data_IF_801173018122
#
_entry.id   IF_801173018122
#
_cell.length_a   1.000
_cell.length_b   1.000
_cell.length_c   1.000
_cell.angle_alpha   90.00
_cell.angle_beta   90.00
_cell.angle_gamma   90.00
#
_symmetry.space_group_name_H-M   'P 1'
#
loop_
_entity.id
_entity.type
_entity.pdbx_description
1 polymer ?
#
# COMPACT_ATOMS: atom_id res chain seq x y z
N UNK A 1 -16.47 33.05 -8.04
CA UNK A 1 -14.88 31.76 -7.49
C UNK A 1 -15.04 30.45 -6.87
N UNK A 2 -14.90 29.65 -7.01
CA UNK A 2 -14.70 28.64 -5.73
C UNK A 2 -14.19 28.62 -4.86
N UNK A 3 -15.43 28.23 -4.01
CA UNK A 3 -14.41 28.77 -2.21
C UNK A 3 -14.25 27.51 -2.15
N UNK A 4 -12.48 27.61 -1.60
CA UNK A 4 -11.88 26.53 -0.50
C UNK A 4 -12.60 26.28 0.95
N UNK A 5 -11.94 25.16 1.68
CA UNK A 5 -12.95 24.80 2.66
C UNK A 5 -12.61 25.97 4.02
N UNK A 6 -10.90 26.37 4.04
CA UNK A 6 -10.52 27.33 4.86
C UNK A 6 -11.13 28.33 4.95
N UNK A 7 -11.97 29.10 3.74
CA UNK A 7 -12.77 30.64 3.53
C UNK A 7 -13.89 29.91 4.04
N UNK A 8 -14.93 28.94 4.53
CA UNK A 8 -15.73 28.76 4.59
C UNK A 8 -16.02 29.09 6.08
N UNK A 9 -17.37 29.40 6.54
CA UNK A 9 -17.52 30.18 7.65
C UNK A 9 -16.86 28.99 9.50
N UNK A 10 -17.38 27.74 9.06
CA UNK A 10 -17.36 26.19 9.75
C UNK A 10 -15.80 26.04 9.88
N UNK A 11 -14.99 26.66 9.30
CA UNK A 11 -13.85 25.92 9.33
C UNK A 11 -12.59 26.61 10.99
N UNK A 12 -11.80 25.18 11.26
CA UNK A 12 -11.41 24.15 10.57
C UNK A 12 -12.45 23.20 10.91
N UNK A 13 -13.58 22.79 11.53
CA UNK A 13 -14.56 22.35 11.88
C UNK A 13 -14.85 21.40 10.68
N UNK A 14 -14.15 20.10 10.02
CA UNK A 14 -14.68 19.82 9.31
C UNK A 14 -15.80 18.76 9.77
N UNK A 15 -16.55 18.00 9.16
CA UNK A 15 -18.07 17.07 9.81
C UNK A 15 -17.66 16.08 8.68
N UNK A 16 -17.62 14.46 9.52
CA UNK A 16 -17.67 13.19 8.63
C UNK A 16 -19.07 12.39 9.33
N UNK A 17 -19.76 12.07 8.35
CA UNK A 17 -21.31 11.13 8.44
C UNK A 17 -21.15 9.66 8.43
N UNK A 18 -20.78 9.01 10.20
CA UNK A 18 -19.97 7.89 10.55
C UNK A 18 -21.16 6.96 9.78
N UNK A 19 -22.70 7.20 9.85
CA UNK A 19 -23.44 5.84 9.96
C UNK A 19 -23.48 6.17 7.98
N UNK A 20 -23.32 6.96 7.26
CA UNK A 20 -22.63 6.64 5.95
C UNK A 20 -21.41 5.81 5.38
N UNK A 21 -20.68 5.44 6.56
CA UNK A 21 -19.57 4.88 6.70
C UNK A 21 -19.40 3.54 7.10
N UNK A 22 -20.24 3.16 7.63
CA UNK A 22 -20.59 2.17 8.37
C UNK A 22 -19.83 0.49 7.81
N UNK A 23 -19.80 0.21 6.68
CA UNK A 23 -19.70 -0.74 5.90
C UNK A 23 -17.91 -0.59 5.69
N UNK A 24 -17.29 0.70 5.75
CA UNK A 24 -16.31 0.90 5.30
C UNK A 24 -15.22 0.78 7.00
N UNK A 25 -15.67 1.43 8.05
CA UNK A 25 -15.06 1.51 9.11
C UNK A 25 -15.46 -0.05 9.79
N UNK A 26 -16.45 -0.94 9.09
CA UNK A 26 -16.74 -2.22 9.59
C UNK A 26 -15.67 -2.91 9.14
N UNK A 27 -15.05 -3.04 8.14
CA UNK A 27 -14.15 -3.73 7.27
C UNK A 27 -12.46 -3.03 7.81
N UNK A 28 -12.48 -1.87 8.02
CA UNK A 28 -11.67 -1.76 8.70
C UNK A 28 -11.40 -2.01 10.43
N UNK A 29 -12.27 -2.51 10.69
CA UNK A 29 -12.49 -2.83 12.55
C UNK A 29 -11.55 -3.96 12.50
N UNK A 30 -12.38 -4.96 11.12
CA UNK A 30 -11.81 -6.42 11.08
C UNK A 30 -10.27 -6.31 10.73
N UNK A 31 -9.72 -5.65 9.52
CA UNK A 31 -8.16 -5.59 9.27
C UNK A 31 -7.40 -4.89 10.43
N UNK A 32 -8.17 -3.81 11.22
CA UNK A 32 -7.10 -3.26 12.29
C UNK A 32 -6.86 -4.64 13.18
N UNK A 33 -8.14 -5.35 13.71
CA UNK A 33 -7.95 -6.38 14.71
C UNK A 33 -7.37 -7.80 14.64
N UNK A 34 -7.05 -7.86 12.96
CA UNK A 34 -6.21 -9.21 12.30
C UNK A 34 -4.89 -8.88 12.65
N UNK A 35 -4.25 -7.02 12.21
CA UNK A 35 -3.19 -6.49 12.34
C UNK A 35 -2.48 -6.80 13.49
N UNK A 36 -3.33 -6.20 14.56
CA UNK A 36 -3.01 -6.37 16.13
C UNK A 36 -2.97 -7.94 16.72
N UNK A 37 -3.37 -8.38 16.25
CA UNK A 37 -3.52 -10.12 16.36
C UNK A 37 -2.02 -10.62 15.65
N UNK A 38 -1.70 -10.39 14.84
CA UNK A 38 -0.53 -10.75 13.82
C UNK A 38 0.88 -10.21 14.46
N UNK A 39 0.80 -8.51 14.88
CA UNK A 39 1.49 -8.00 15.67
C UNK A 39 1.94 -8.30 17.41
N UNK A 40 0.82 -9.15 17.76
CA UNK A 40 1.43 -9.78 19.09
C UNK A 40 2.64 -10.94 19.37
N UNK A 41 3.42 -11.48 18.12
CA UNK A 41 4.81 -12.01 18.04
C UNK A 41 5.67 -10.91 17.46
N UNK A 42 6.68 -11.13 18.11
CA UNK A 42 8.18 -10.77 17.91
C UNK A 42 7.82 -9.99 16.62
N UNK A 43 7.87 -8.70 16.36
CA UNK A 43 8.02 -8.14 15.08
C UNK A 43 9.41 -8.66 14.42
N UNK A 44 9.44 -9.22 12.99
CA UNK A 44 10.50 -9.21 12.29
C UNK A 44 10.96 -8.16 11.86
N UNK A 45 12.57 -7.43 11.91
CA UNK A 45 12.89 -6.18 11.62
C UNK A 45 13.50 -6.00 10.14
N UNK A 46 13.33 -6.83 9.27
CA UNK A 46 13.00 -6.79 7.97
C UNK A 46 12.19 -6.20 6.92
N UNK A 47 10.84 -6.72 7.61
CA UNK A 47 9.63 -6.17 7.48
C UNK A 47 9.26 -5.11 8.17
N UNK A 48 9.67 -4.74 9.18
CA UNK A 48 9.92 -2.73 9.60
C UNK A 48 10.52 -2.18 8.83
N UNK A 49 11.91 -2.79 8.46
CA UNK A 49 12.92 -1.95 7.36
C UNK A 49 12.40 -1.73 6.07
N UNK A 50 11.71 -2.72 5.60
CA UNK A 50 10.81 -2.74 3.83
C UNK A 50 9.67 -2.00 4.24
N UNK A 51 8.95 -2.32 5.49
CA UNK A 51 7.84 -0.87 5.48
C UNK A 51 8.19 0.82 5.41
N UNK A 52 8.74 0.76 6.30
CA UNK A 52 9.56 1.97 6.50
C UNK A 52 10.23 2.83 4.82
N UNK A 53 10.63 1.75 3.96
CA UNK A 53 11.40 1.32 2.87
C UNK A 53 10.15 1.91 1.83
N UNK A 54 9.31 1.33 1.92
CA UNK A 54 8.19 1.35 0.77
C UNK A 54 7.67 2.49 1.47
N UNK A 55 7.56 3.07 2.63
CA UNK A 55 6.10 4.60 2.57
C UNK A 55 7.44 5.73 2.20
N UNK A 56 8.32 5.32 2.14
CA UNK A 56 9.41 6.70 2.11
C UNK A 56 9.41 6.51 0.82
N UNK A 57 9.85 5.48 -0.28
CA UNK A 57 9.87 5.61 -1.52
C UNK A 57 8.81 6.07 -2.30
N UNK A 58 7.57 5.39 -1.90
CA UNK A 58 6.23 5.66 -2.49
C UNK A 58 5.56 6.88 -2.16
N UNK A 59 5.91 7.81 -0.99
CA UNK A 59 5.46 9.04 -0.87
C UNK A 59 6.26 10.35 -1.93
N UNK A 60 7.70 10.01 -1.69
CA UNK A 60 8.14 10.55 -2.77
C UNK A 60 7.84 10.08 -4.37
N UNK A 61 7.40 9.27 -4.92
CA UNK A 61 7.05 9.00 -5.83
C UNK A 61 5.82 9.46 -6.44
N UNK A 62 4.62 9.98 -5.32
CA UNK A 62 3.47 10.55 -5.07
C UNK A 62 3.43 11.94 -5.92
N UNK A 63 4.88 12.30 -5.27
CA UNK A 63 4.91 13.93 -5.14
C UNK A 63 5.50 14.05 -6.93
N UNK A 64 6.21 13.00 -7.43
CA UNK A 64 7.23 12.82 -8.57
C UNK A 64 8.55 13.19 -8.45
N UNK A 65 8.39 12.71 -7.02
CA UNK A 65 10.30 12.80 -6.68
C UNK A 65 10.69 11.28 -6.52
N UNK A 66 11.82 10.91 -7.46
CA UNK A 66 12.28 10.00 -7.54
C UNK A 66 13.50 9.53 -6.78
N UNK A 67 13.57 8.72 -5.88
CA UNK A 67 14.64 8.63 -4.76
C UNK A 67 15.57 7.15 -5.16
N UNK A 68 16.49 6.49 -4.60
CA UNK A 68 17.24 5.59 -4.93
C UNK A 68 16.40 4.76 -3.72
N UNK A 69 16.17 4.14 -4.01
CA UNK A 69 15.37 2.79 -3.12
C UNK A 69 16.59 2.20 -2.08
N UNK A 70 18.10 1.96 -2.29
CA UNK A 70 18.37 1.32 -1.77
C UNK A 70 19.78 1.97 -1.17
N UNK A 71 19.40 3.31 -1.53
CA UNK A 71 20.35 4.42 0.27
C UNK A 71 19.00 4.39 0.82
N UNK A 72 17.78 4.75 0.82
CA UNK A 72 16.43 4.62 1.64
C UNK A 72 16.90 3.45 2.43
N UNK A 73 16.91 2.07 2.02
CA UNK A 73 16.96 0.95 2.59
C UNK A 73 18.01 0.92 3.49
N UNK A 74 19.36 1.07 2.99
CA UNK A 74 20.47 0.80 3.75
C UNK A 74 20.81 1.97 4.53
N UNK A 75 19.87 3.72 4.88
CA UNK A 75 19.92 4.07 5.87
C UNK A 75 19.00 3.86 7.08
N UNK A 76 17.60 2.88 6.39
CA UNK A 76 17.28 2.51 7.35
C UNK A 76 17.26 1.63 8.05
N UNK A 77 18.03 0.36 7.43
CA UNK A 77 18.52 -0.76 7.99
C UNK A 77 19.45 -0.80 8.92
N UNK A 78 20.42 0.52 8.34
CA UNK A 78 21.61 0.99 9.50
C UNK A 78 21.04 1.51 11.08
N UNK A 79 20.06 2.12 10.88
CA UNK A 79 19.25 2.84 12.04
C UNK A 79 18.77 2.02 12.90
N UNK A 80 17.87 0.40 12.83
CA UNK A 80 17.30 -0.31 13.01
C UNK A 80 18.04 -1.75 13.24
N UNK A 81 19.80 -1.64 13.00
CA UNK A 81 20.58 -2.53 13.37
C UNK A 81 19.93 -4.10 12.13
N UNK A 82 19.65 -3.46 11.47
CA UNK A 82 19.55 -4.67 10.18
C UNK A 82 20.36 -5.00 9.05
N UNK A 83 21.36 -5.94 8.99
CA UNK A 83 22.15 -6.40 7.96
C UNK A 83 21.48 -6.35 6.61
N UNK A 84 22.31 -5.43 5.99
CA UNK A 84 21.76 -5.03 4.47
C UNK A 84 23.62 -4.68 3.78
N UNK A 85 23.52 -5.19 2.99
CA UNK A 85 24.32 -5.51 1.60
C UNK A 85 24.07 -4.29 0.20
N UNK A 86 24.06 -2.71 0.17
CA UNK A 86 23.36 -2.62 -1.15
C UNK A 86 24.35 -2.70 -2.23
N UNK A 87 23.69 -2.96 -3.39
CA UNK A 87 24.78 -3.07 -4.47
C UNK A 87 25.67 -1.96 -5.28
N UNK A 88 25.72 -0.67 -4.35
CA UNK A 88 26.80 -0.01 -4.86
C UNK A 88 26.15 0.93 -4.01
N UNK A 89 27.10 2.07 -4.01
CA UNK A 89 26.83 3.52 -3.18
C UNK A 89 26.56 4.59 -3.86
N UNK A 90 25.68 5.22 -4.09
CA UNK A 90 24.61 6.54 -4.79
C UNK A 90 24.71 7.25 -3.25
N UNK A 91 25.12 8.72 -3.67
CA UNK A 91 24.98 10.14 -2.76
C UNK A 91 23.47 10.15 -3.14
N UNK A 92 22.49 10.35 -2.47
CA UNK A 92 21.05 10.37 -2.71
C UNK A 92 20.64 11.71 -1.45
N UNK A 93 20.78 12.84 -1.11
CA UNK A 93 20.14 13.29 -0.51
C UNK A 93 18.46 13.33 0.18
N UNK A 94 17.82 13.26 -0.87
CA UNK A 94 16.66 13.26 -1.11
C UNK A 94 16.22 11.85 -0.63
N UNK A 95 16.83 10.84 -0.88
CA UNK A 95 16.74 9.62 0.12
C UNK A 95 16.84 9.44 1.24
N UNK A 96 18.33 9.97 1.67
CA UNK A 96 18.42 10.13 2.94
C UNK A 96 17.26 11.01 3.70
N UNK A 97 16.83 12.17 3.25
CA UNK A 97 15.97 12.98 3.70
C UNK A 97 14.84 12.64 4.33
N UNK A 98 13.97 11.47 3.44
CA UNK A 98 12.62 10.94 3.44
C UNK A 98 12.95 9.60 4.31
N UNK A 99 14.27 9.19 4.76
CA UNK A 99 14.37 7.75 5.58
C UNK A 99 14.32 8.19 6.81
N UNK A 100 15.11 9.62 7.00
CA UNK A 100 15.43 10.14 7.90
C UNK A 100 13.99 10.45 8.79
N UNK A 101 12.89 11.63 7.65
CA UNK A 101 11.66 11.54 8.20
C UNK A 101 10.44 10.26 8.68
N UNK A 102 10.91 8.87 7.95
CA UNK A 102 10.40 8.15 8.31
C UNK A 102 10.89 7.12 9.68
N UNK A 103 11.94 7.64 9.65
CA UNK A 103 12.70 6.99 11.25
C UNK A 103 12.11 7.77 12.13
N UNK A 104 12.35 9.23 12.54
CA UNK A 104 11.65 10.63 13.06
C UNK A 104 10.48 10.02 13.44
N UNK A 105 9.37 9.65 12.54
CA UNK A 105 7.50 9.47 12.42
C UNK A 105 7.66 7.66 13.92
N UNK A 106 8.26 7.18 13.48
CA UNK A 106 8.82 5.99 13.98
C UNK A 106 9.07 6.21 15.63
N UNK A 107 10.10 6.84 15.36
CA UNK A 107 10.57 7.05 16.84
C UNK A 107 9.78 8.14 17.94
N UNK A 108 9.02 8.88 17.09
CA UNK A 108 7.77 10.00 17.45
C UNK A 108 6.22 9.62 17.60
N UNK A 109 6.57 8.04 17.36
CA UNK A 109 4.81 8.14 16.98
C UNK A 109 4.02 8.10 18.40
N UNK A 110 4.23 8.30 19.44
CA UNK A 110 3.54 8.55 20.80
C UNK A 110 3.30 10.45 21.12
N UNK A 111 4.38 10.98 20.25
CA UNK A 111 4.47 12.30 20.79
C UNK A 111 3.61 13.09 20.88
N UNK A 112 2.90 14.19 21.20
CA UNK A 112 2.00 14.77 20.64
C UNK A 112 2.72 15.62 19.86
N UNK A 113 0.87 16.08 19.37
CA UNK A 113 0.88 16.89 17.88
C UNK A 113 1.46 18.16 18.18
N UNK A 114 2.52 19.01 17.71
CA UNK A 114 3.06 20.11 18.34
C UNK A 114 3.54 20.75 16.63
N UNK A 115 4.02 22.22 16.47
CA UNK A 115 4.40 22.83 15.59
C UNK A 115 5.79 22.54 15.13
N UNK A 116 6.54 22.35 16.62
CA UNK A 116 7.84 21.31 16.75
C UNK A 116 8.10 20.36 15.88
N UNK A 117 6.95 19.21 16.42
CA UNK A 117 7.01 17.83 16.09
C UNK A 117 6.61 17.90 13.94
N UNK A 118 6.06 18.63 13.92
CA UNK A 118 6.03 19.07 11.88
C UNK A 118 7.18 19.70 11.68
N UNK A 119 7.52 20.58 11.72
CA UNK A 119 8.08 21.21 11.59
C UNK A 119 9.93 20.45 11.64
N UNK A 120 10.01 19.45 12.83
CA UNK A 120 10.78 18.32 12.54
C UNK A 120 10.96 17.58 11.70
N UNK A 121 9.92 17.20 11.59
CA UNK A 121 9.18 15.70 10.45
C UNK A 121 9.94 16.63 9.02
N UNK A 122 9.71 17.79 8.84
CA UNK A 122 9.69 18.39 7.95
C UNK A 122 11.54 19.12 7.17
N UNK A 123 12.07 19.66 8.29
CA UNK A 123 13.57 19.47 8.37
C UNK A 123 13.79 18.41 8.63
N UNK A 124 13.92 16.77 8.73
CA UNK A 124 14.02 15.82 8.58
C UNK A 124 14.06 15.34 6.81
N UNK A 125 12.81 15.33 6.23
CA UNK A 125 12.88 15.51 5.31
C UNK A 125 13.47 16.38 3.60
N UNK A 126 13.77 17.75 4.36
CA UNK A 126 14.09 18.61 3.31
C UNK A 126 15.35 18.90 4.05
N UNK A 127 16.27 18.28 4.29
CA UNK A 127 17.51 18.18 4.63
C UNK A 127 18.41 17.70 2.96
N UNK A 128 19.07 19.06 3.20
CA UNK A 128 20.32 19.87 1.99
C UNK A 128 19.05 19.93 1.12
N UNK A 129 18.18 20.44 1.30
CA UNK A 129 17.35 21.69 0.07
C UNK A 129 17.53 22.99 0.40
N UNK A 130 18.33 23.63 1.54
CA UNK A 130 18.35 25.00 2.13
C UNK A 130 18.44 25.66 0.95
N UNK A 131 18.47 25.53 -0.08
CA UNK A 131 18.59 26.36 -1.57
C UNK A 131 17.38 26.63 -1.88
N UNK A 132 16.51 25.99 -1.78
CA UNK A 132 15.15 25.65 -2.86
C UNK A 132 13.82 26.04 -1.65
N UNK A 133 13.89 25.55 -0.83
CA UNK A 133 12.85 26.16 0.43
C UNK A 133 13.35 26.47 1.77
N UNK A 134 12.38 26.70 2.72
CA UNK A 134 12.97 27.32 4.52
C UNK A 134 12.64 25.66 5.16
N UNK A 135 14.02 24.90 5.06
CA UNK A 135 13.97 24.01 5.70
C UNK A 135 13.60 23.60 7.37
N UNK A 136 12.72 22.95 7.65
CA UNK A 136 12.07 23.16 9.00
C UNK A 136 11.84 24.31 9.66
N UNK A 137 11.03 24.57 8.45
CA UNK A 137 10.14 26.28 8.87
C UNK A 137 9.21 26.33 8.09
N UNK A 138 7.91 27.09 9.05
CA UNK A 138 6.65 27.28 8.13
C UNK A 138 7.52 27.99 7.04
N UNK A 139 6.09 28.21 6.19
CA UNK A 139 6.12 29.59 4.72
C UNK A 139 6.07 30.21 5.44
N UNK A 140 6.58 31.87 4.94
CA UNK A 140 6.17 33.09 5.81
C UNK A 140 5.97 33.99 4.29
N UNK A 141 6.29 33.76 3.28
CA UNK A 141 5.80 34.39 2.07
C UNK A 141 4.88 35.47 1.50
N UNK A 142 4.22 35.89 0.96
CA UNK A 142 2.93 36.92 1.01
C UNK A 142 2.37 36.01 -0.13
N UNK A 143 3.10 36.00 -1.24
CA UNK A 143 2.43 35.17 -2.41
C UNK A 143 1.68 33.81 -1.77
N UNK A 144 1.09 33.64 -2.52
CA UNK A 144 -0.43 32.56 -2.28
C UNK A 144 0.38 31.36 -2.95
N UNK A 145 0.38 30.53 -1.80
CA UNK A 145 0.62 29.24 -2.35
C UNK A 145 -0.77 28.25 -3.02
N UNK A 146 -0.55 27.91 -4.40
CA UNK A 146 -1.58 27.30 -5.69
C UNK A 146 -0.83 25.94 -5.76
N UNK A 147 -2.10 25.30 -5.68
CA UNK A 147 -1.38 23.65 -6.33
C UNK A 147 -2.42 23.87 -7.28
N UNK A 148 -1.81 23.73 -8.81
CA UNK A 148 -2.17 24.03 -10.00
C UNK A 148 -1.99 22.75 -10.92
N UNK A 149 -3.11 22.77 -11.66
CA UNK A 149 -3.05 21.42 -12.54
C UNK A 149 -2.68 21.76 -14.00
N UNK A 150 -1.72 21.54 -14.30
CA UNK A 150 -1.18 21.94 -15.94
C UNK A 150 -1.73 21.31 -17.51
N UNK A 151 -2.70 21.25 -18.01
CA UNK A 151 -3.53 20.72 -19.19
C UNK A 151 -2.44 20.28 -20.05
N UNK A 152 -2.75 19.60 -21.24
CA UNK A 152 -2.25 18.91 -22.49
C UNK A 152 -2.26 20.53 -23.33
N UNK A 153 -3.38 20.94 -23.26
CA UNK A 153 -3.32 22.16 -24.21
C UNK A 153 -2.78 23.37 -23.87
N UNK A 154 -1.99 23.23 -22.96
CA UNK A 154 -1.01 24.23 -21.98
C UNK A 154 -1.97 25.17 -20.98
N UNK A 155 -3.60 25.06 -20.87
CA UNK A 155 -4.03 25.81 -19.96
C UNK A 155 -3.76 25.31 -18.63
N UNK A 156 -3.54 26.12 -17.47
CA UNK A 156 -3.50 25.98 -16.10
C UNK A 156 -4.73 25.91 -14.92
N UNK A 157 -5.15 25.45 -14.27
CA UNK A 157 -6.27 25.24 -13.56
C UNK A 157 -5.72 25.24 -12.13
N UNK A 158 -6.24 26.15 -11.06
CA UNK A 158 -6.27 26.59 -9.55
C UNK A 158 -6.66 25.43 -8.99
N UNK A 159 -6.07 24.14 -8.44
CA UNK A 159 -6.65 23.01 -7.48
C UNK A 159 -6.92 23.55 -6.33
N UNK A 160 -6.15 23.96 -6.04
CA UNK A 160 -6.37 24.35 -4.50
C UNK A 160 -5.34 25.88 -4.46
N UNK A 161 -5.86 26.86 -3.31
CA UNK A 161 -4.70 28.18 -2.83
C UNK A 161 -5.10 28.02 -1.55
N UNK A 162 -3.91 27.58 -0.49
CA UNK A 162 -3.79 27.69 0.51
C UNK A 162 -4.25 28.99 1.15
N UNK A 163 -3.87 28.77 2.56
CA UNK A 163 -4.14 29.95 3.90
C UNK A 163 -3.16 31.06 3.86
N UNK A 164 -3.88 32.64 3.92
CA UNK A 164 -2.30 33.13 3.85
C UNK A 164 -1.01 33.16 4.81
N UNK A 165 -0.10 33.32 4.65
CA UNK A 165 1.09 32.46 5.49
C UNK A 165 1.15 32.61 6.48
N UNK A 166 0.62 34.18 6.96
CA UNK A 166 0.52 34.78 8.38
C UNK A 166 -0.69 34.04 9.23
N UNK A 167 -1.40 33.30 8.33
CA UNK A 167 -2.29 32.48 9.09
C UNK A 167 -2.00 31.25 10.09
N UNK A 168 -0.87 30.72 8.93
CA UNK A 168 -0.05 29.17 9.59
C UNK A 168 0.12 29.06 10.78
N UNK A 169 0.31 30.23 11.69
CA UNK A 169 0.80 29.85 13.04
C UNK A 169 0.05 29.51 13.84
N UNK A 170 -1.42 30.18 13.43
CA UNK A 170 -2.82 30.31 14.51
C UNK A 170 -3.85 28.75 13.88
N UNK A 171 -3.66 28.53 12.73
CA UNK A 171 -4.19 27.08 11.87
C UNK A 171 -3.11 25.82 12.50
N UNK A 172 -2.00 25.75 12.46
CA UNK A 172 -1.33 25.16 12.96
C UNK A 172 -1.51 24.63 14.14
N UNK A 173 -1.64 25.67 15.56
CA UNK A 173 -2.09 25.85 16.63
C UNK A 173 -3.86 25.50 16.94
N UNK A 174 -4.78 25.46 15.96
CA UNK A 174 -5.81 25.01 16.02
C UNK A 174 -6.19 23.48 15.56
N UNK A 175 -5.23 22.94 14.45
CA UNK A 175 -4.96 21.82 13.91
C UNK A 175 -4.46 21.34 15.19
N UNK A 176 -3.25 21.61 16.00
CA UNK A 176 -3.23 20.46 17.24
C UNK A 176 -3.69 20.32 18.34
N UNK A 177 -4.88 21.08 18.54
CA UNK A 177 -5.30 21.10 19.41
C UNK A 177 -6.83 20.12 19.16
N UNK A 178 -7.07 20.26 17.82
CA UNK A 178 -7.70 19.76 16.95
C UNK A 178 -7.46 18.05 17.92
N UNK A 179 -6.52 17.44 17.26
CA UNK A 179 -6.02 16.37 17.00
C UNK A 179 -5.37 15.68 17.78
N UNK A 180 -5.37 16.19 19.15
CA UNK A 180 -4.65 16.09 20.44
C UNK A 180 -5.18 14.86 20.92
N UNK A 181 -6.13 14.59 20.96
CA UNK A 181 -7.05 13.76 21.53
C UNK A 181 -6.81 12.44 20.95
N UNK A 182 -6.48 10.93 22.09
CA UNK A 182 -6.06 9.92 21.06
C UNK A 182 -7.58 9.36 20.37
N UNK A 183 -7.48 8.33 19.53
CA UNK A 183 -8.57 7.95 19.64
C UNK A 183 -8.35 6.48 20.04
N UNK A 184 -9.24 6.53 20.59
CA UNK A 184 -9.70 4.92 21.48
C UNK A 184 -10.48 3.86 21.27
N UNK A 185 -10.82 4.07 19.82
CA UNK A 185 -11.67 2.60 19.21
C UNK A 185 -11.19 2.39 17.73
N UNK A 186 -10.72 1.33 16.89
CA UNK A 186 -10.36 1.38 15.62
C UNK A 186 -11.44 2.31 14.56
N UNK A 187 -12.75 2.44 15.28
CA UNK A 187 -12.82 3.43 14.25
C UNK A 187 -12.55 5.13 14.45
N UNK A 188 -12.53 5.11 15.54
CA UNK A 188 -11.70 6.49 15.57
C UNK A 188 -10.87 6.64 15.42
N UNK A 189 -9.71 5.43 15.17
CA UNK A 189 -8.81 5.72 14.84
C UNK A 189 -8.71 5.97 12.98
N UNK A 190 -9.45 4.82 12.31
CA UNK A 190 -10.05 5.45 11.01
C UNK A 190 -10.58 6.46 10.26
N UNK A 191 -11.08 7.12 11.58
CA UNK A 191 -11.73 8.69 10.77
C UNK A 191 -10.93 9.76 11.42
N UNK A 192 -9.51 9.40 12.26
CA UNK A 192 -8.87 10.17 12.65
C UNK A 192 -7.56 10.49 11.48
N UNK A 193 -7.41 8.86 11.05
CA UNK A 193 -6.71 9.15 10.16
C UNK A 193 -7.19 9.76 8.51
N UNK A 194 -8.10 9.23 8.58
CA UNK A 194 -8.98 10.05 6.99
C UNK A 194 -9.22 11.80 7.14
N UNK A 195 -9.43 12.03 8.62
CA UNK A 195 -9.61 13.21 8.89
C UNK A 195 -8.88 14.19 8.78
N UNK A 196 -7.32 13.67 9.52
CA UNK A 196 -5.62 14.47 9.48
C UNK A 196 -5.26 14.99 8.36
N UNK A 197 -5.38 14.17 7.35
CA UNK A 197 -4.63 14.46 6.13
C UNK A 197 -5.35 16.07 5.32
N UNK A 198 -6.22 15.50 4.50
CA UNK A 198 -7.07 16.67 4.40
C UNK A 198 -7.38 18.12 4.92
N UNK A 199 -6.99 17.48 6.31
CA UNK A 199 -6.58 18.65 7.55
C UNK A 199 -5.88 19.62 7.08
N UNK A 200 -4.09 19.18 7.44
CA UNK A 200 -3.39 19.33 7.03
C UNK A 200 -3.06 19.97 5.75
N UNK A 201 -3.27 19.26 4.73
CA UNK A 201 -3.53 19.58 3.58
C UNK A 201 -4.08 20.88 2.79
N UNK A 202 -5.03 21.16 3.74
CA UNK A 202 -5.74 22.47 3.94
C UNK A 202 -5.01 23.94 4.21
N UNK A 203 -4.03 23.55 5.09
CA UNK A 203 -3.44 24.33 5.99
C UNK A 203 -2.09 24.46 4.66
N UNK A 204 -1.47 23.42 4.55
CA UNK A 204 -0.63 23.78 3.71
C UNK A 204 0.65 24.57 4.01
N UNK A 205 1.34 24.22 5.38
CA UNK A 205 2.12 25.18 6.09
C UNK A 205 3.31 25.27 5.41
N UNK A 206 4.03 24.31 4.88
CA UNK A 206 5.08 24.46 4.06
C UNK A 206 5.36 24.90 2.47
N UNK A 207 6.31 25.34 2.48
CA UNK A 207 6.66 25.70 0.75
C UNK A 207 6.62 25.01 0.04
N UNK A 208 7.33 23.39 0.24
CA UNK A 208 6.89 22.24 -0.56
C UNK A 208 7.11 20.89 0.86
N UNK A 209 6.64 19.49 0.31
CA UNK A 209 6.52 18.66 1.02
C UNK A 209 5.60 18.48 2.25
N UNK A 210 4.67 19.16 1.79
CA UNK A 210 3.23 18.85 2.67
C UNK A 210 2.78 17.86 2.23
N UNK A 211 2.52 17.46 1.32
CA UNK A 211 1.71 15.78 0.98
C UNK A 211 2.87 14.88 1.78
N UNK A 212 4.01 14.91 1.94
CA UNK A 212 4.72 13.89 2.75
C UNK A 212 4.91 13.74 3.74
N UNK A 213 4.47 14.76 4.46
CA UNK A 213 4.64 15.08 6.23
C UNK A 213 3.00 14.93 6.32
N UNK A 214 1.95 15.39 5.49
CA UNK A 214 0.78 14.29 5.35
C UNK A 214 0.53 13.15 5.63
N UNK A 215 1.03 12.65 4.62
CA UNK A 215 1.53 11.22 4.59
C UNK A 215 1.41 10.69 6.02
N UNK A 216 2.81 11.18 6.12
CA UNK A 216 3.57 10.98 7.74
C UNK A 216 2.86 11.01 9.15
N UNK A 217 2.12 12.16 9.22
CA UNK A 217 1.18 12.35 9.92
C UNK A 217 -0.24 11.19 10.09
N UNK A 218 -0.51 10.42 9.17
CA UNK A 218 -1.84 9.70 9.12
C UNK A 218 -0.62 8.19 9.26
N UNK A 219 0.44 7.74 9.25
CA UNK A 219 1.15 6.76 9.54
C UNK A 219 1.47 6.62 11.13
N UNK A 220 1.72 7.97 11.44
CA UNK A 220 1.92 8.07 12.86
C UNK A 220 0.69 8.02 13.74
N UNK A 221 -0.48 8.55 13.33
CA UNK A 221 -1.80 8.36 13.84
C UNK A 221 -2.17 6.83 13.69
N UNK A 222 -2.19 5.75 13.10
CA UNK A 222 -2.40 4.60 13.00
C UNK A 222 -0.94 3.85 13.67
N UNK A 223 -0.01 3.97 14.11
CA UNK A 223 1.05 3.95 14.96
C UNK A 223 0.62 4.34 16.30
N UNK A 224 0.18 5.32 17.04
CA UNK A 224 -0.59 5.76 18.04
C UNK A 224 -1.47 4.74 18.61
N UNK A 225 -2.93 4.37 17.06
CA UNK A 225 -3.94 3.72 17.07
C UNK A 225 -3.26 1.91 17.87
N UNK A 226 -2.72 1.66 16.94
CA UNK A 226 -1.64 0.33 17.65
C UNK A 226 -1.04 0.10 18.38
N UNK A 227 -0.70 1.33 19.25
CA UNK A 227 -0.16 1.62 20.29
C UNK A 227 0.91 0.65 20.30
N UNK A 228 1.86 0.68 18.81
CA UNK A 228 3.54 0.61 18.75
C UNK A 228 4.26 1.34 17.78
N UNK A 229 5.43 1.66 17.80
CA UNK A 229 6.46 2.61 16.49
C UNK A 229 6.16 1.80 15.78
N UNK A 230 5.18 1.39 14.78
CA UNK A 230 5.11 0.73 13.41
C UNK A 230 4.65 1.90 12.55
N UNK A 231 5.39 2.27 11.37
CA UNK A 231 5.24 2.59 10.40
C UNK A 231 4.77 2.22 9.01
N UNK A 232 2.93 2.33 8.91
CA UNK A 232 2.38 1.11 7.82
C UNK A 232 2.79 1.94 6.40
N UNK A 233 3.23 1.03 5.45
CA UNK A 233 3.51 1.95 3.80
C UNK A 233 1.97 2.35 2.98
N UNK A 234 1.04 2.57 4.02
CA UNK A 234 0.05 3.48 3.06
C UNK A 234 0.05 4.13 1.59
N UNK A 235 1.36 5.26 1.20
CA UNK A 235 1.51 5.36 0.61
C UNK A 235 1.39 4.14 -0.61
N UNK A 236 1.82 3.20 -0.40
CA UNK A 236 2.18 2.03 -1.17
C UNK A 236 0.61 2.12 -2.26
N UNK A 237 -0.14 1.70 -1.28
CA UNK A 237 -1.69 1.59 -1.54
C UNK A 237 -2.61 2.70 -2.65
N UNK A 238 -2.19 4.24 -1.90
CA UNK A 238 -2.24 5.63 -2.96
C UNK A 238 -1.86 5.38 -4.02
N UNK A 239 -0.47 5.23 -4.24
CA UNK A 239 0.42 5.48 -5.52
C UNK A 239 -0.68 4.34 -6.88
N UNK A 240 -1.23 3.12 -6.07
CA UNK A 240 -1.81 2.38 -6.84
C UNK A 240 -3.70 2.97 -7.48
N UNK A 241 -3.55 3.72 -6.65
CA UNK A 241 -4.95 4.93 -6.65
C UNK A 241 -4.83 6.18 -6.91
N UNK A 242 -3.60 6.54 -7.36
CA UNK A 242 -3.27 7.81 -7.25
C UNK A 242 -3.89 9.28 -8.11
N UNK A 243 -4.75 8.81 -8.78
CA UNK A 243 -5.66 9.67 -9.93
C UNK A 243 -6.70 10.20 -8.89
N UNK A 244 -7.55 8.98 -8.26
CA UNK A 244 -8.58 9.25 -7.57
C UNK A 244 -8.23 9.87 -6.24
N UNK A 245 -6.77 9.77 -5.77
CA UNK A 245 -6.63 10.10 -4.55
C UNK A 245 -6.18 12.00 -4.34
N UNK A 246 -5.60 12.01 -6.13
CA UNK A 246 -6.08 13.38 -6.34
C UNK A 246 -7.05 14.16 -6.61
N UNK A 247 -7.85 13.27 -7.01
CA UNK A 247 -9.50 14.11 -7.36
C UNK A 247 -10.37 13.92 -5.80
N UNK A 248 -10.18 13.40 -4.61
CA UNK A 248 -11.15 12.99 -3.64
C UNK A 248 -10.28 14.21 -2.77
N UNK A 249 -8.82 14.34 -2.45
CA UNK A 249 -8.48 15.33 -1.48
C UNK A 249 -8.46 16.78 -2.29
N UNK A 250 -8.72 16.75 -3.76
CA UNK A 250 -9.21 18.08 -4.05
C UNK A 250 -10.29 18.82 -3.83
N UNK A 251 -11.53 17.67 -3.74
CA UNK A 251 -13.04 17.98 -3.82
C UNK A 251 -12.94 18.06 -1.94
N UNK A 252 -12.07 17.33 -0.86
CA UNK A 252 -12.34 17.62 0.64
C UNK A 252 -11.84 19.01 0.36
N UNK A 253 -10.86 19.65 -0.50
CA UNK A 253 -10.73 20.78 -0.45
C UNK A 253 -11.52 22.03 -0.17
N UNK A 254 -12.58 21.67 -0.83
CA UNK A 254 -13.43 22.21 -1.15
C UNK A 254 -15.17 22.49 -0.40
N UNK A 255 -14.98 21.39 0.09
CA UNK A 255 -16.05 20.97 1.67
C UNK A 255 -15.61 21.00 3.01
N UNK A 256 -16.31 21.11 3.23
CA UNK A 256 -16.20 21.37 5.53
C UNK A 256 -17.20 19.36 5.40
N UNK A 257 -17.88 18.84 4.48
CA UNK A 257 -18.37 17.46 4.81
C UNK A 257 -16.85 16.84 4.03
N UNK A 258 -16.22 15.89 4.67
CA UNK A 258 -15.46 15.02 4.24
C UNK A 258 -15.37 13.63 4.19
N UNK A 259 -17.23 13.31 3.79
CA UNK A 259 -17.95 11.92 4.36
C UNK A 259 -17.12 11.31 2.67
N UNK A 260 -17.07 11.74 1.44
CA UNK A 260 -16.87 11.15 0.49
C UNK A 260 -15.52 10.74 0.69
N UNK A 261 -14.50 11.71 0.75
CA UNK A 261 -13.20 11.80 1.05
C UNK A 261 -13.00 10.47 1.74
N UNK A 262 -13.72 10.26 3.08
CA UNK A 262 -13.16 9.23 4.41
C UNK A 262 -13.85 7.81 3.82
N UNK A 263 -14.50 8.12 2.96
CA UNK A 263 -15.28 6.63 1.85
C UNK A 263 -14.52 6.18 1.07
N UNK A 264 -13.30 6.94 0.23
CA UNK A 264 -12.20 6.60 -0.16
C UNK A 264 -11.52 6.17 0.41
N UNK A 265 -10.63 7.03 1.72
CA UNK A 265 -9.07 7.26 2.29
C UNK A 265 -9.69 5.74 3.39
N UNK A 266 -10.89 5.43 3.75
CA UNK A 266 -10.62 4.48 4.77
C UNK A 266 -10.51 2.78 3.96
N UNK A 267 -11.21 2.22 3.06
CA UNK A 267 -10.68 1.34 2.24
C UNK A 267 -9.41 1.18 1.99
N UNK A 268 -8.72 2.38 1.55
CA UNK A 268 -6.98 2.51 1.37
C UNK A 268 -6.49 2.10 2.31
N UNK A 269 -6.95 2.45 3.80
CA UNK A 269 -6.27 2.06 4.93
C UNK A 269 -6.43 0.35 5.30
N UNK A 270 -7.14 -0.24 4.48
CA UNK A 270 -7.98 -1.21 4.92
C UNK A 270 -7.15 -2.17 4.03
N UNK A 271 -6.91 -1.63 2.84
CA UNK A 271 -5.92 -2.48 1.72
C UNK A 271 -4.78 -2.71 2.41
N UNK A 272 -3.89 -1.80 3.05
CA UNK A 272 -3.03 -1.69 3.32
C UNK A 272 -2.57 -2.26 4.36
N UNK A 273 -3.36 -2.64 5.69
CA UNK A 273 -2.94 -3.34 6.21
C UNK A 273 -3.30 -4.96 6.08
N UNK A 274 -4.73 -4.89 5.24
CA UNK A 274 -4.28 -6.27 5.16
C UNK A 274 -3.06 -7.05 4.09
N UNK A 275 -2.55 -5.91 3.01
CA UNK A 275 -1.39 -6.26 2.57
C UNK A 275 -0.30 -7.29 3.29
N UNK A 276 -0.31 -6.05 4.42
CA UNK A 276 1.32 -5.78 5.50
C UNK A 276 0.74 -7.14 6.00
N UNK A 277 -0.29 -7.62 6.47
CA UNK A 277 -0.40 -9.16 7.69
C UNK A 277 0.14 -10.19 5.92
N UNK A 278 -0.47 -9.89 5.13
CA UNK A 278 0.23 -10.85 3.79
C UNK A 278 1.39 -10.85 3.90
N UNK A 279 1.78 -9.73 3.44
CA UNK A 279 3.36 -9.51 3.76
C UNK A 279 4.59 -10.46 5.23
N UNK A 280 3.63 -10.00 6.35
CA UNK A 280 4.51 -10.29 7.34
C UNK A 280 4.22 -12.20 7.52
N UNK A 281 3.14 -12.51 6.69
CA UNK A 281 2.70 -14.06 7.04
C UNK A 281 3.68 -14.63 5.73
N UNK A 282 3.92 -14.25 4.71
CA UNK A 282 4.59 -14.16 3.16
C UNK A 282 6.85 -14.57 4.33
N UNK A 283 7.00 -13.86 4.30
CA UNK A 283 8.05 -13.55 5.44
C UNK A 283 8.27 -14.88 6.17
N UNK A 284 7.28 -14.70 7.38
CA UNK A 284 7.16 -15.91 8.33
C UNK A 284 7.90 -17.09 7.53
N UNK A 285 6.68 -17.36 6.37
CA UNK A 285 6.79 -18.96 5.57
C UNK A 285 7.81 -19.06 4.67
N UNK A 286 8.66 -17.81 4.37
CA UNK A 286 9.98 -18.04 3.49
C UNK A 286 11.18 -18.44 4.42
N UNK A 287 10.88 -18.40 5.62
CA UNK A 287 12.06 -18.24 6.78
C UNK A 287 11.97 -19.66 7.22
N UNK A 288 10.28 -20.08 7.66
CA UNK A 288 10.48 -21.63 8.10
C UNK A 288 10.58 -22.92 6.96
N UNK A 289 10.55 -22.34 5.59
CA UNK A 289 10.83 -22.98 4.21
C UNK A 289 12.75 -23.17 4.04
N UNK A 290 13.12 -21.74 4.62
CA UNK A 290 14.55 -21.91 4.23
C UNK A 290 15.18 -22.41 5.37
N UNK A 291 14.46 -22.76 6.28
CA UNK A 291 15.41 -23.43 7.86
C UNK A 291 14.98 -24.97 7.22
N UNK A 292 14.04 -25.23 7.04
CA UNK A 292 13.59 -26.70 7.01
C UNK A 292 14.32 -27.27 5.32
N UNK A 293 14.55 -26.64 4.49
CA UNK A 293 15.26 -27.38 3.29
C UNK A 293 16.54 -26.35 3.02
N UNK A 294 16.73 -25.84 3.60
CA UNK A 294 18.15 -24.80 2.58
C UNK A 294 19.72 -25.30 2.81
N UNK A 295 19.69 -26.80 3.74
CA UNK A 295 20.81 -27.49 4.42
C UNK A 295 21.05 -28.62 2.97
N UNK A 296 20.06 -28.90 2.79
CA UNK A 296 19.80 -29.73 1.43
C UNK A 296 19.72 -29.16 0.26
N UNK A 297 20.45 -27.85 -0.30
CA UNK A 297 20.43 -27.25 -1.49
C UNK A 297 21.63 -27.61 -1.84
N UNK A 298 22.25 -27.72 -3.32
CA UNK A 298 23.06 -27.25 -3.40
C UNK A 298 23.23 -25.78 -3.96
N UNK A 299 24.17 -24.84 -4.58
CA UNK A 299 24.66 -23.95 -4.29
C UNK A 299 23.76 -22.93 -5.20
N UNK A 300 23.64 -23.80 -6.61
CA UNK A 300 22.93 -23.48 -7.93
C UNK A 300 21.34 -23.63 -7.54
N UNK A 301 20.83 -24.33 -6.23
CA UNK A 301 19.52 -24.84 -6.19
C UNK A 301 18.87 -23.77 -5.07
N UNK A 302 19.94 -23.45 -4.03
CA UNK A 302 19.79 -22.17 -3.51
C UNK A 302 19.44 -21.02 -4.04
N UNK A 303 20.64 -20.41 -5.22
CA UNK A 303 20.22 -19.55 -6.25
C UNK A 303 18.76 -19.07 -7.02
N UNK A 304 18.54 -20.05 -7.05
CA UNK A 304 17.08 -20.47 -8.32
C UNK A 304 15.76 -20.27 -7.09
N UNK A 305 16.46 -20.90 -6.06
CA UNK A 305 14.83 -20.68 -4.99
C UNK A 305 14.86 -19.33 -4.50
N UNK A 306 15.83 -19.03 -3.90
CA UNK A 306 16.17 -17.29 -3.35
C UNK A 306 15.34 -16.24 -4.33
N UNK A 307 15.65 -16.81 -5.58
CA UNK A 307 15.33 -15.52 -6.86
C UNK A 307 13.72 -16.28 -6.75
N UNK A 308 13.31 -16.93 -6.72
CA UNK A 308 11.66 -17.08 -6.67
C UNK A 308 10.89 -16.39 -5.72
N UNK A 309 11.81 -16.17 -4.21
CA UNK A 309 11.33 -15.35 -3.23
C UNK A 309 11.37 -13.66 -3.74
N UNK A 310 12.64 -13.15 -4.13
CA UNK A 310 12.87 -12.29 -4.93
C UNK A 310 11.66 -11.22 -5.41
N UNK A 311 10.42 -12.38 -6.52
CA UNK A 311 9.39 -11.98 -6.63
C UNK A 311 8.72 -12.22 -6.05
N UNK A 312 8.74 -12.04 -4.43
CA UNK A 312 7.63 -11.83 -3.43
C UNK A 312 6.76 -13.33 -3.09
N UNK A 313 5.36 -13.16 -3.10
CA UNK A 313 4.59 -13.99 -2.97
C UNK A 313 3.86 -14.88 -4.16
N UNK A 314 4.46 -13.67 -5.23
CA UNK A 314 3.81 -14.07 -6.84
C UNK A 314 5.03 -15.38 -7.13
N UNK A 315 5.93 -14.84 -6.99
CA UNK A 315 6.99 -15.68 -7.30
C UNK A 315 7.55 -16.83 -6.98
N UNK A 316 7.04 -16.96 -5.16
CA UNK A 316 7.09 -18.24 -4.40
C UNK A 316 5.93 -19.34 -4.89
N UNK A 317 4.80 -18.73 -5.52
CA UNK A 317 3.70 -19.56 -6.21
C UNK A 317 4.50 -19.76 -7.30
N UNK A 318 4.81 -19.31 -7.90
CA UNK A 318 5.34 -19.53 -9.17
C UNK A 318 5.56 -20.91 -9.78
N UNK A 319 5.46 -21.67 -10.79
CA UNK A 319 5.52 -23.35 -11.31
C UNK A 319 7.44 -22.95 -11.83
N UNK A 320 8.00 -23.82 -11.35
CA UNK A 320 8.92 -24.57 -12.15
C UNK A 320 9.05 -25.31 -12.84
N UNK A 321 9.14 -25.59 -14.16
CA UNK A 321 9.70 -26.10 -15.43
C UNK A 321 10.95 -26.87 -15.12
N UNK A 322 11.84 -27.89 -16.20
CA UNK A 322 12.67 -27.78 -16.61
C UNK A 322 13.08 -26.45 -17.52
N UNK A 323 12.76 -26.23 -18.18
CA UNK A 323 12.76 -25.19 -19.28
C UNK A 323 12.93 -23.97 -18.30
N UNK A 324 12.32 -23.77 -17.15
CA UNK A 324 12.60 -22.33 -16.57
C UNK A 324 13.68 -22.50 -15.37
N UNK A 325 13.62 -23.63 -14.94
CA UNK A 325 15.14 -24.30 -14.23
C UNK A 325 16.50 -23.89 -15.03
N UNK A 326 16.78 -24.43 -16.36
CA UNK A 326 17.77 -24.64 -17.32
C UNK A 326 17.85 -23.00 -17.42
N UNK A 327 17.00 -21.52 -17.53
CA UNK A 327 17.49 -20.70 -17.36
C UNK A 327 17.81 -20.03 -16.74
N UNK A 328 17.47 -20.05 -15.55
CA UNK A 328 17.81 -19.44 -14.14
C UNK A 328 18.97 -19.72 -13.26
N UNK A 329 19.21 -21.34 -13.96
CA UNK A 329 20.61 -21.77 -13.02
C UNK A 329 21.45 -21.80 -14.04
N UNK A 330 21.19 -21.38 -15.51
CA UNK A 330 21.66 -21.74 -16.37
C UNK A 330 22.56 -22.83 -16.89
N UNK A 331 22.06 -23.99 -17.22
CA UNK A 331 22.40 -25.37 -17.06
C UNK A 331 21.41 -26.52 -18.38
N UNK A 332 21.90 -27.49 -18.41
CA UNK A 332 21.18 -28.14 -19.44
C UNK A 332 20.51 -29.12 -18.92
N UNK A 333 19.18 -29.73 -19.84
CA UNK A 333 17.97 -30.38 -19.56
C UNK A 333 18.31 -31.25 -18.82
N UNK A 334 19.36 -32.57 -18.65
CA UNK A 334 19.38 -33.31 -17.91
C UNK A 334 19.97 -32.79 -16.14
N UNK A 335 20.92 -31.67 -16.16
CA UNK A 335 20.78 -31.05 -15.30
C UNK A 335 20.26 -30.81 -14.81
N UNK A 336 19.06 -29.69 -15.07
CA UNK A 336 17.91 -29.02 -14.55
C UNK A 336 16.97 -30.46 -13.81
N UNK A 337 16.89 -31.35 -14.64
CA UNK A 337 15.90 -32.14 -14.13
C UNK A 337 16.21 -33.38 -13.05
N UNK A 338 17.59 -33.18 -12.83
CA UNK A 338 18.03 -34.23 -12.03
C UNK A 338 18.12 -33.16 -10.60
N UNK A 339 18.37 -31.87 -10.25
CA UNK A 339 18.35 -31.01 -9.66
C UNK A 339 16.45 -31.05 -9.17
N UNK A 340 15.56 -30.86 -9.77
CA UNK A 340 14.44 -30.68 -9.60
C UNK A 340 13.94 -32.17 -9.16
N UNK A 341 14.82 -33.34 -9.38
CA UNK A 341 14.44 -34.96 -8.55
C UNK A 341 14.92 -34.53 -7.35
N UNK A 342 15.62 -33.84 -6.56
CA UNK A 342 16.93 -33.79 -5.87
C UNK A 342 15.80 -33.16 -4.77
N UNK A 343 15.40 -32.09 -5.21
CA UNK A 343 14.40 -30.80 -4.70
C UNK A 343 13.12 -31.30 -4.26
N UNK A 344 12.68 -32.40 -5.37
CA UNK A 344 11.50 -33.57 -5.06
C UNK A 344 11.63 -34.13 -3.75
N UNK A 345 12.73 -35.18 -4.17
CA UNK A 345 13.07 -36.21 -3.10
C UNK A 345 12.85 -35.54 -1.56
N UNK A 346 13.81 -34.11 -1.72
CA UNK A 346 14.05 -33.10 -0.13
C UNK A 346 12.94 -33.28 0.67
N UNK A 347 11.57 -33.06 -0.72
CA UNK A 347 10.40 -32.45 -0.14
C UNK A 347 10.18 -30.60 -0.17
N UNK A 348 11.16 -30.44 -1.05
CA UNK A 348 11.83 -28.75 -1.11
C UNK A 348 10.61 -28.40 -2.00
N UNK A 349 10.34 -28.89 -3.00
CA UNK A 349 9.05 -28.84 -4.38
C UNK A 349 8.45 -29.88 -4.38
N UNK A 350 7.11 -29.15 -5.13
CA UNK A 350 5.70 -30.91 -4.92
C UNK A 350 5.43 -30.12 -6.63
N UNK A 351 4.75 -31.44 -7.45
CA UNK A 351 4.52 -31.52 -8.10
C UNK A 351 3.13 -30.82 -8.14
N UNK A 352 3.55 -29.75 -9.33
CA UNK A 352 2.22 -29.19 -9.60
C UNK A 352 0.99 -29.70 -10.87
N UNK A 353 -0.36 -29.68 -10.83
CA UNK A 353 -0.76 -30.06 -12.16
C UNK A 353 -0.84 -31.78 -12.84
N UNK A 354 -1.81 -32.27 -13.52
CA UNK A 354 -1.70 -33.84 -13.71
C UNK A 354 -1.49 -33.80 -15.26
N UNK A 355 -0.91 -32.82 -15.88
CA UNK A 355 -0.35 -32.78 -17.38
C UNK A 355 1.08 -33.42 -17.66
N UNK A 356 1.05 -33.71 -19.16
CA UNK A 356 2.13 -33.75 -19.62
C UNK A 356 3.61 -33.73 -19.43
N UNK A 357 3.40 -32.11 -19.00
CA UNK A 357 4.75 -31.50 -18.60
C UNK A 357 4.66 -31.56 -16.86
N UNK A 358 5.89 -32.00 -17.09
CA UNK A 358 6.41 -32.10 -15.17
C UNK A 358 6.43 -30.45 -14.97
N UNK A 359 5.88 -30.16 -13.93
CA UNK A 359 6.01 -28.99 -13.11
C UNK A 359 6.09 -28.68 -11.96
N UNK A 360 6.66 -27.66 -10.97
CA UNK A 360 7.14 -27.82 -9.74
C UNK A 360 6.68 -26.74 -8.75
N UNK A 361 6.10 -26.70 -8.16
CA UNK A 361 6.02 -25.86 -6.79
C UNK A 361 7.37 -25.59 -5.82
N UNK A 362 7.24 -24.51 -4.80
CA UNK A 362 7.62 -24.29 -3.84
C UNK A 362 6.58 -25.16 -2.80
N UNK A 363 7.43 -26.38 -1.85
CA UNK A 363 6.24 -26.66 -0.82
C UNK A 363 5.51 -26.10 0.07
N UNK A 364 4.52 -25.72 -0.01
CA UNK A 364 3.87 -24.66 1.50
C UNK A 364 3.54 -23.29 0.79
N UNK A 365 4.06 -23.33 -0.58
CA UNK A 365 3.38 -21.95 -1.50
C UNK A 365 2.75 -22.08 -2.46
N UNK A 366 2.86 -23.77 -2.82
CA UNK A 366 1.74 -23.34 -4.22
C UNK A 366 0.22 -23.51 -3.42
N UNK A 367 -0.34 -23.28 -4.10
CA UNK A 367 -1.86 -23.54 -4.18
C UNK A 367 -2.06 -24.63 -4.74
N UNK A 368 -2.58 -26.15 -3.81
CA UNK A 368 -2.68 -27.46 -4.62
C UNK A 368 -4.13 -27.02 -5.20
N UNK A 369 -3.81 -27.34 -6.93
CA UNK A 369 -5.06 -27.48 -7.49
C UNK A 369 -6.54 -27.57 -6.68
N UNK A 370 -7.23 -26.84 -6.47
CA UNK A 370 -8.35 -26.87 -5.27
C UNK A 370 -9.61 -27.48 -5.79
N UNK A 371 -9.40 -29.18 -6.09
CA UNK A 371 -10.30 -29.75 -6.48
C UNK A 371 -11.21 -29.83 -5.27
N UNK A 372 -11.96 -28.48 -4.82
CA UNK A 372 -12.78 -28.08 -3.40
C UNK A 372 -13.76 -27.67 -4.61
N UNK A 373 -15.15 -28.27 -3.75
CA UNK A 373 -16.20 -27.32 -4.19
C UNK A 373 -16.18 -25.92 -4.10
N UNK A 374 -16.86 -25.33 -5.17
CA UNK A 374 -16.71 -24.19 -5.63
C UNK A 374 -16.84 -23.07 -3.93
N UNK A 375 -15.82 -22.40 -3.71
CA UNK A 375 -15.97 -21.37 -2.68
C UNK A 375 -17.15 -20.51 -3.28
N UNK A 376 -18.65 -21.13 -1.81
CA UNK A 376 -19.90 -20.35 -2.27
C UNK A 376 -19.44 -18.90 -2.18
N UNK A 377 -18.76 -18.32 -1.13
CA UNK A 377 -18.54 -16.81 -1.25
C UNK A 377 -18.31 -15.79 -1.93
N UNK A 378 -17.11 -16.47 -2.57
CA UNK A 378 -16.66 -15.61 -4.08
C UNK A 378 -17.49 -15.89 -4.89
N UNK A 379 -17.93 -16.77 -5.32
CA UNK A 379 -18.93 -17.17 -6.71
C UNK A 379 -20.56 -16.59 -6.45
N UNK A 380 -20.81 -16.47 -5.04
CA UNK A 380 -21.98 -15.54 -4.66
C UNK A 380 -21.91 -14.68 -4.85
N UNK A 381 -20.57 -14.00 -4.93
CA UNK A 381 -20.28 -12.08 -4.67
C UNK A 381 -19.84 -11.96 -6.22
N UNK A 382 -19.73 -13.01 -6.92
CA UNK A 382 -19.33 -12.77 -8.56
C UNK A 382 -20.81 -12.59 -8.97
N UNK A 383 -21.58 -14.01 -8.89
CA UNK A 383 -22.61 -13.97 -9.04
C UNK A 383 -23.86 -12.62 -9.35
N UNK A 384 -23.86 -12.07 -7.72
CA UNK A 384 -24.11 -10.92 -7.67
C UNK A 384 -23.62 -9.82 -8.35
N UNK A 385 -22.31 -9.46 -8.41
CA UNK A 385 -22.08 -8.47 -9.76
C UNK A 385 -22.45 -8.87 -11.04
N UNK A 386 -22.57 -9.90 -10.87
CA UNK A 386 -22.91 -10.00 -12.81
C UNK A 386 -24.40 -9.60 -12.82
N UNK A 387 -25.38 -9.75 -11.75
CA UNK A 387 -27.05 -9.68 -11.32
C UNK A 387 -27.23 -8.45 -11.50
N UNK A 388 -26.17 -7.81 -10.86
CA UNK A 388 -26.33 -5.89 -10.74
C UNK A 388 -25.98 -5.48 -11.60
N UNK A 389 -24.80 -5.72 -12.20
CA UNK A 389 -23.88 -5.25 -13.57
C UNK A 389 -24.10 -5.83 -14.52
N UNK A 390 -24.96 -6.00 -15.44
CA UNK A 390 -24.84 -7.01 -16.65
C UNK A 390 -24.22 -6.37 -17.69
N UNK A 391 -23.15 -7.55 -18.12
CA UNK A 391 -22.41 -7.10 -18.81
C UNK A 391 -21.04 -6.68 -18.11
N UNK A 392 -20.71 -6.97 -17.11
CA UNK A 392 -19.82 -6.46 -16.52
C UNK A 392 -17.95 -7.23 -16.62
N UNK A 393 -17.42 -6.37 -16.73
CA UNK A 393 -15.85 -6.90 -17.17
C UNK A 393 -15.28 -7.12 -16.24
N UNK A 394 -14.18 -8.91 -16.14
CA UNK A 394 -13.25 -9.40 -15.92
C UNK A 394 -12.34 -8.41 -15.14
N UNK A 395 -12.04 -7.20 -15.33
CA UNK A 395 -11.14 -6.59 -14.48
C UNK A 395 -11.90 -5.62 -13.71
N UNK A 396 -13.14 -5.13 -13.73
CA UNK A 396 -14.55 -4.71 -12.56
C UNK A 396 -14.35 -5.68 -11.80
N UNK A 397 -14.93 -6.89 -12.61
CA UNK A 397 -14.98 -8.23 -10.89
C UNK A 397 -13.66 -8.37 -10.07
N UNK A 398 -12.66 -8.28 -11.20
CA UNK A 398 -11.31 -8.54 -10.44
C UNK A 398 -11.18 -7.39 -8.96
N UNK A 399 -11.49 -5.80 -9.23
CA UNK A 399 -11.02 -4.81 -8.43
C UNK A 399 -12.15 -5.04 -7.36
N UNK A 400 -13.45 -5.23 -7.57
CA UNK A 400 -14.32 -5.59 -6.32
C UNK A 400 -13.91 -6.68 -5.56
N UNK A 401 -13.78 -7.88 -6.18
CA UNK A 401 -13.41 -8.95 -5.35
C UNK A 401 -12.28 -8.94 -4.62
N UNK A 402 -11.61 -8.50 -4.47
CA UNK A 402 -10.02 -8.22 -4.28
C UNK A 402 -9.10 -9.67 -4.20
N UNK A 403 -9.39 -10.29 -5.25
CA UNK A 403 -8.90 -11.58 -5.46
C UNK A 403 -7.73 -11.54 -6.60
N UNK A 404 -6.89 -12.09 -7.00
CA UNK A 404 -6.09 -12.23 -8.31
C UNK A 404 -7.10 -12.98 -9.54
N UNK A 405 -6.34 -11.81 -10.61
CA UNK A 405 -6.83 -12.65 -11.97
C UNK A 405 -7.20 -13.88 -12.35
N UNK A 406 -6.19 -14.55 -11.99
CA UNK A 406 -6.35 -16.06 -12.14
C UNK A 406 -7.63 -17.01 -11.06
N UNK A 407 -7.67 -16.65 -10.17
CA UNK A 407 -8.62 -16.97 -8.77
C UNK A 407 -10.07 -16.51 -9.40
N UNK A 408 -10.55 -14.76 -10.14
CA UNK A 408 -11.43 -14.34 -10.64
C UNK A 408 -12.11 -15.33 -12.04
N UNK A 409 -10.70 -15.68 -12.58
CA UNK A 409 -10.91 -16.14 -13.54
C UNK A 409 -11.59 -18.11 -13.59
N UNK A 410 -10.71 -18.50 -12.63
CA UNK A 410 -11.22 -19.72 -12.40
C UNK A 410 -12.88 -19.80 -11.76
N UNK A 411 -13.08 -18.99 -10.80
CA UNK A 411 -14.32 -18.55 -10.24
C UNK A 411 -15.44 -18.38 -11.61
N UNK A 412 -15.30 -17.24 -12.42
CA UNK A 412 -16.02 -17.14 -12.97
C UNK A 412 -16.16 -18.10 -14.52
N UNK A 413 -15.18 -18.84 -14.75
CA UNK A 413 -15.28 -20.33 -15.59
C UNK A 413 -15.97 -21.80 -14.96
N UNK A 414 -16.07 -21.73 -13.87
CA UNK A 414 -16.69 -22.55 -12.86
C UNK A 414 -18.22 -22.13 -12.92
N UNK A 415 -18.32 -20.58 -12.69
CA UNK A 415 -19.75 -19.89 -12.75
C UNK A 415 -20.29 -20.15 -14.51
N UNK A 416 -19.63 -20.47 -15.49
CA UNK A 416 -20.37 -20.37 -16.43
C UNK A 416 -20.09 -21.73 -17.38
N UNK A 417 -19.90 -22.87 -16.64
CA UNK A 417 -19.61 -24.27 -16.52
C UNK A 417 -20.83 -24.82 -16.17
N UNK A 418 -20.87 -24.21 -14.83
CA UNK A 418 -22.49 -24.24 -14.29
C UNK A 418 -23.79 -23.74 -14.70
N UNK A 419 -23.09 -22.71 -15.93
CA UNK A 419 -24.71 -22.47 -16.48
C UNK A 419 -25.09 -21.47 -15.84
N UNK A 420 -24.88 -20.65 -14.64
CA UNK A 420 -24.67 -19.25 -13.83
C UNK A 420 -25.01 -18.31 -14.70
N UNK A 421 -23.80 -18.14 -15.20
CA UNK A 421 -23.49 -16.74 -16.01
C UNK A 421 -23.19 -17.42 -17.28
N UNK A 422 -22.80 -16.13 -18.16
CA UNK A 422 -22.73 -16.33 -20.11
C UNK A 422 -21.43 -15.07 -19.81
N UNK A 423 -21.05 -15.62 -21.06
CA UNK A 423 -20.03 -14.12 -21.82
C UNK A 423 -20.84 -13.96 -22.83
N UNK A 424 -21.06 -12.68 -23.11
CA UNK A 424 -21.53 -11.98 -24.69
C UNK A 424 -20.47 -11.27 -25.02
N UNK A 425 -20.52 -11.07 -26.57
CA UNK A 425 -19.74 -10.27 -27.44
C UNK A 425 -17.80 -10.80 -27.21
N UNK A 426 -17.38 -9.54 -28.10
CA UNK A 426 -15.75 -10.20 -28.20
C UNK A 426 -14.61 -9.96 -26.71
N UNK A 427 -13.70 -10.80 -26.91
CA UNK A 427 -13.20 -10.86 -26.10
C UNK A 427 -12.27 -9.49 -25.53
N UNK A 428 -12.39 -8.73 -25.89
CA UNK A 428 -11.98 -7.39 -25.55
C UNK A 428 -12.91 -6.45 -25.52
N UNK A 429 -14.47 -6.44 -25.75
CA UNK A 429 -14.99 -5.12 -25.45
C UNK A 429 -16.89 -5.66 -24.91
N UNK A 430 -16.45 -7.27 -24.55
CA UNK A 430 -17.43 -8.34 -23.98
C UNK A 430 -17.60 -8.73 -22.15
N UNK A 431 -18.52 -8.91 -22.58
CA UNK A 431 -18.85 -8.93 -20.45
C UNK A 431 -19.71 -10.12 -20.02
N UNK A 432 -20.22 -10.24 -18.90
CA UNK A 432 -20.44 -11.38 -18.01
C UNK A 432 -22.05 -11.14 -17.96
N UNK A 433 -23.01 -11.98 -17.88
CA UNK A 433 -24.35 -12.19 -17.52
C UNK A 433 -24.73 -13.39 -17.22
N UNK A 434 -25.73 -12.83 -16.26
CA UNK A 434 -26.56 -13.85 -15.42
C UNK A 434 -27.54 -14.84 -16.48
N UNK A 435 -27.05 -15.75 -16.91
CA UNK A 435 -28.13 -16.45 -17.70
C UNK A 435 -29.82 -16.77 -17.23
N UNK A 436 -30.59 -16.27 -17.67
CA UNK A 436 -31.66 -16.70 -16.98
C UNK A 436 -32.25 -17.97 -17.52
N UNK A 437 -32.42 -18.79 -16.12
CA UNK A 437 -32.80 -20.52 -16.44
C UNK A 437 -34.73 -20.04 -17.17
N UNK A 438 -34.48 -20.69 -18.11
CA UNK A 438 -36.08 -20.55 -19.00
C UNK A 438 -36.82 -22.04 -18.29
#
# INVERSE_FOLDING_TARGET
>A
MTMFNWQQKGWPRATCNRAALRDELAAFKVAFMELKKALKKPQDMEVVARALTDEAVKTSAIEGVNVDESVVMSSICKALGVEYAPKGFTKDARAEGVAQMMLAVREKWNAPLTAKLLTGFHGALMAGEEKRVAVGAFRTHKEPIRVIRRHADGTAEIRYEAPPSENVPKEIAAFARMWKAPATTPADVALKCAMIHPHFESIHPFEDGNGRVGRALVAKTLAEGLDMPLVLPVSTVIARHRAAYYEEINEASRSLDWTNWAAFFIPVLTEMMTSFVAAMRFVKAKRDYLAKYESGFSERARKVVLRMFEDGEEGAKGVLSAAKWMRMAKVSKPTAIGDLQTLEKLGAIVRVGDGIRLEYGLSGFTVEPINEPLNGELDERLLKLAKTHPGVQLSYMKSVVGKSLATVKRAIAALVKSGLIEHRGSKKTGGYYVKEVR
#
